data_IF_707165230316
#
_entry.id   IF_707165230316
#
_cell.length_a   1.000
_cell.length_b   1.000
_cell.length_c   1.000
_cell.angle_alpha   90.00
_cell.angle_beta   90.00
_cell.angle_gamma   90.00
#
_symmetry.space_group_name_H-M   'P 1'
#
loop_
_entity.id
_entity.type
_entity.pdbx_description
1 polymer ?
#
# COMPACT_ATOMS: atom_id res chain seq x y z
N UNK A 1 -65.35 15.87 -12.40
CA UNK A 1 -64.99 17.07 -13.22
C UNK A 1 -63.45 16.25 -13.65
N UNK A 2 -63.20 15.77 -14.46
CA UNK A 2 -61.88 15.59 -15.37
C UNK A 2 -60.71 16.62 -14.12
N UNK A 3 -59.03 15.49 -14.54
CA UNK A 3 -58.55 15.06 -15.45
C UNK A 3 -57.31 14.53 -14.59
N UNK A 4 -56.66 13.25 -14.91
CA UNK A 4 -55.37 12.40 -15.50
C UNK A 4 -54.30 12.62 -14.21
N UNK A 5 -53.79 11.93 -13.89
CA UNK A 5 -52.25 11.09 -13.76
C UNK A 5 -50.81 11.65 -14.11
N UNK A 6 -50.29 11.71 -13.47
CA UNK A 6 -48.94 10.82 -13.20
C UNK A 6 -47.81 10.75 -12.35
N UNK A 7 -47.70 9.75 -11.74
CA UNK A 7 -46.78 8.71 -11.17
C UNK A 7 -45.08 9.35 -11.25
N UNK A 8 -44.65 9.40 -10.63
CA UNK A 8 -43.37 8.77 -10.02
C UNK A 8 -42.48 8.51 -9.12
N UNK A 9 -42.19 7.42 -9.21
CA UNK A 9 -41.75 6.36 -8.22
C UNK A 9 -40.25 6.80 -8.05
N UNK A 10 -40.25 6.91 -6.60
CA UNK A 10 -38.63 7.22 -6.07
C UNK A 10 -38.11 5.96 -5.01
N UNK A 11 -37.11 5.29 -5.28
CA UNK A 11 -37.20 4.09 -4.53
C UNK A 11 -35.30 4.11 -4.16
N UNK A 12 -35.05 3.69 -3.10
CA UNK A 12 -33.78 3.48 -2.53
C UNK A 12 -33.43 4.40 -1.42
N UNK A 13 -33.57 4.53 -0.59
CA UNK A 13 -33.30 3.06 0.74
C UNK A 13 -34.22 3.74 1.85
N UNK A 14 -34.68 2.97 2.41
CA UNK A 14 -35.16 2.96 3.97
C UNK A 14 -34.57 1.63 4.69
N UNK A 15 -34.16 2.29 5.87
CA UNK A 15 -33.56 1.66 7.08
C UNK A 15 -35.04 0.70 7.51
N UNK A 16 -34.52 -0.48 7.77
CA UNK A 16 -35.51 -1.35 8.67
C UNK A 16 -34.74 -2.18 9.77
N UNK A 17 -34.37 -1.94 10.92
CA UNK A 17 -34.12 -2.46 12.32
C UNK A 17 -35.81 -3.19 12.61
N UNK A 18 -35.48 -4.75 12.00
CA UNK A 18 -36.43 -5.65 12.53
C UNK A 18 -36.03 -6.47 13.21
N UNK A 19 -36.28 -6.93 14.80
CA UNK A 19 -35.88 -8.02 15.64
C UNK A 19 -36.58 -8.92 15.31
N UNK A 20 -35.87 -10.12 14.75
CA UNK A 20 -36.67 -11.55 14.41
C UNK A 20 -35.89 -12.24 14.90
N UNK A 21 -36.37 -12.96 15.81
CA UNK A 21 -35.89 -14.36 16.68
C UNK A 21 -35.71 -15.21 16.38
N UNK A 22 -34.12 -15.65 15.91
CA UNK A 22 -33.53 -16.51 15.42
C UNK A 22 -33.54 -17.98 15.14
N UNK A 23 -33.51 -19.13 14.07
CA UNK A 23 -33.61 -20.31 13.99
C UNK A 23 -33.81 -20.86 12.57
N UNK A 24 -32.73 -19.94 11.73
CA UNK A 24 -31.93 -20.44 10.70
C UNK A 24 -30.78 -20.54 10.34
N UNK A 25 -30.50 -22.04 10.44
CA UNK A 25 -28.71 -22.33 9.52
C UNK A 25 -28.71 -21.11 8.67
N UNK A 26 -28.11 -20.23 9.02
CA UNK A 26 -27.19 -19.03 8.05
C UNK A 26 -25.99 -19.93 6.81
N UNK A 27 -26.81 -20.22 5.49
CA UNK A 27 -25.99 -20.26 4.45
C UNK A 27 -25.90 -19.06 3.70
N UNK A 28 -24.46 -18.47 4.34
CA UNK A 28 -24.41 -17.05 3.61
C UNK A 28 -23.85 -17.69 2.14
N UNK A 29 -24.73 -17.18 1.45
CA UNK A 29 -24.13 -17.41 -0.14
C UNK A 29 -23.06 -16.47 -0.51
N UNK A 30 -21.49 -16.65 0.12
CA UNK A 30 -20.51 -15.63 -0.46
C UNK A 30 -20.87 -15.25 -1.47
N UNK A 31 -20.43 -14.06 -2.16
CA UNK A 31 -20.98 -13.32 -3.63
C UNK A 31 -19.80 -14.32 -4.24
N UNK A 32 -19.52 -14.90 -5.31
CA UNK A 32 -18.79 -15.43 -6.07
C UNK A 32 -17.71 -13.71 -6.25
N UNK A 33 -16.40 -13.54 -5.91
CA UNK A 33 -15.24 -12.46 -6.10
C UNK A 33 -15.04 -12.90 -7.90
N UNK A 34 -15.03 -11.78 -8.43
CA UNK A 34 -15.20 -11.44 -9.93
C UNK A 34 -13.13 -11.92 -10.10
N UNK A 35 -13.25 -12.99 -10.86
CA UNK A 35 -11.93 -13.39 -11.09
C UNK A 35 -11.77 -13.46 -12.81
N UNK A 36 -10.30 -13.41 -13.26
CA UNK A 36 -10.12 -13.77 -14.29
C UNK A 36 -8.90 -14.63 -14.83
N UNK A 37 -8.54 -15.16 -15.93
CA UNK A 37 -7.46 -15.75 -16.25
C UNK A 37 -6.40 -14.64 -17.04
N UNK A 38 -4.96 -15.32 -16.11
CA UNK A 38 -3.93 -14.46 -16.57
C UNK A 38 -2.76 -15.50 -17.05
N UNK A 39 -1.86 -15.09 -18.03
CA UNK A 39 -0.78 -15.99 -18.37
C UNK A 39 0.31 -15.34 -17.39
N UNK A 40 1.27 -15.92 -17.02
CA UNK A 40 2.38 -15.43 -15.79
C UNK A 40 3.58 -15.69 -16.83
N UNK A 41 3.86 -14.57 -16.87
CA UNK A 41 5.22 -14.27 -17.99
C UNK A 41 6.12 -14.79 -17.63
N UNK A 42 6.53 -14.53 -16.04
CA UNK A 42 7.74 -14.39 -15.39
C UNK A 42 7.28 -15.82 -14.16
N UNK A 43 8.53 -16.57 -14.11
CA UNK A 43 8.19 -17.32 -13.00
C UNK A 43 7.69 -16.92 -11.32
N UNK A 44 6.62 -17.14 -10.57
CA UNK A 44 6.04 -15.94 -9.61
C UNK A 44 6.55 -16.57 -8.75
N UNK A 45 7.17 -16.41 -7.46
CA UNK A 45 6.80 -16.37 -5.92
C UNK A 45 5.71 -16.33 -5.23
N UNK A 46 5.25 -17.37 -4.70
CA UNK A 46 4.09 -16.55 -4.01
C UNK A 46 4.25 -16.05 -3.00
N UNK A 47 3.49 -15.16 -2.32
CA UNK A 47 3.43 -14.22 -0.77
C UNK A 47 2.13 -14.46 -0.07
N UNK A 48 2.44 -14.44 0.93
CA UNK A 48 1.09 -14.07 1.90
C UNK A 48 0.41 -12.54 2.46
N UNK A 49 -0.52 -12.36 3.20
CA UNK A 49 -1.21 -10.81 3.11
C UNK A 49 0.25 -10.19 3.56
N UNK A 50 1.08 -10.48 4.61
CA UNK A 50 2.32 -10.16 5.16
C UNK A 50 3.67 -9.85 4.56
N UNK A 51 3.24 -10.52 3.43
CA UNK A 51 4.70 -10.34 2.65
C UNK A 51 5.78 -11.56 2.67
N UNK A 52 5.29 -12.46 3.30
CA UNK A 52 6.08 -13.60 3.83
C UNK A 52 5.80 -14.93 2.62
N UNK A 53 6.96 -15.49 2.14
CA UNK A 53 7.25 -16.57 0.79
C UNK A 53 6.10 -17.69 1.45
N UNK A 54 5.28 -17.99 0.59
CA UNK A 54 4.65 -18.99 0.65
C UNK A 54 5.72 -20.23 -0.27
N UNK A 55 5.50 -21.78 -0.02
CA UNK A 55 6.22 -22.46 -0.62
C UNK A 55 5.27 -23.01 -2.00
N UNK A 56 4.98 -21.85 -2.83
CA UNK A 56 4.42 -22.45 -4.12
C UNK A 56 5.21 -21.36 -4.91
N UNK A 57 5.18 -21.88 -6.29
CA UNK A 57 5.87 -21.17 -7.31
C UNK A 57 4.46 -21.04 -8.31
N UNK A 58 4.30 -20.23 -9.37
CA UNK A 58 3.92 -20.32 -10.43
C UNK A 58 4.71 -20.23 -11.30
N UNK A 59 4.73 -21.24 -12.56
CA UNK A 59 5.77 -21.65 -13.49
C UNK A 59 5.28 -20.22 -14.77
N UNK A 60 6.45 -20.03 -15.38
CA UNK A 60 6.68 -19.15 -17.01
C UNK A 60 5.24 -20.08 -17.58
N UNK A 61 4.34 -18.88 -18.26
CA UNK A 61 3.69 -19.06 -19.65
C UNK A 61 2.40 -20.42 -18.48
N UNK A 62 2.15 -20.66 -17.73
CA UNK A 62 0.90 -20.88 -16.97
C UNK A 62 -0.16 -20.36 -16.88
N UNK A 63 -1.01 -20.65 -17.13
CA UNK A 63 -2.60 -19.60 -17.52
C UNK A 63 -3.14 -20.28 -15.59
N UNK A 64 -3.24 -19.09 -15.01
CA UNK A 64 -3.54 -18.75 -13.58
C UNK A 64 -5.28 -18.02 -13.54
N UNK A 65 -5.88 -18.21 -12.64
CA UNK A 65 -7.30 -17.55 -12.23
C UNK A 65 -7.00 -16.90 -11.01
N UNK A 66 -6.83 -15.19 -11.21
CA UNK A 66 -6.28 -14.85 -10.19
C UNK A 66 -7.76 -13.52 -10.14
N UNK A 67 -8.08 -12.98 -8.93
CA UNK A 67 -8.95 -12.21 -8.72
C UNK A 67 -8.96 -11.11 -9.75
N UNK A 68 -9.80 -10.28 -10.05
CA UNK A 68 -9.84 -9.24 -11.43
C UNK A 68 -9.30 -8.16 -10.80
N UNK A 69 -9.32 -7.49 -9.45
CA UNK A 69 -9.08 -6.17 -9.16
C UNK A 69 -7.26 -6.52 -8.40
N UNK A 70 -6.48 -5.84 -8.77
CA UNK A 70 -5.15 -6.10 -8.62
C UNK A 70 -5.24 -5.07 -7.08
N UNK A 71 -4.11 -5.30 -5.95
CA UNK A 71 -4.08 -4.66 -4.92
C UNK A 71 -2.33 -4.28 -4.16
N UNK A 72 -2.43 -3.20 -3.53
CA UNK A 72 -0.96 -3.20 -2.82
C UNK A 72 -1.20 -3.60 -1.92
N UNK A 73 0.17 -4.39 -1.63
CA UNK A 73 0.17 -4.87 0.23
C UNK A 73 1.09 -4.09 0.74
N UNK A 74 0.52 -3.85 2.65
CA UNK A 74 0.89 -3.29 2.91
C UNK A 74 2.37 -3.81 3.32
N UNK A 75 3.42 -3.85 2.32
CA UNK A 75 5.03 -4.56 2.86
C UNK A 75 5.70 -3.61 1.73
N UNK A 76 7.15 -3.82 1.98
CA UNK A 76 7.55 -2.49 0.41
C UNK A 76 8.15 -3.72 -0.24
N UNK A 77 8.16 -3.82 -1.46
CA UNK A 77 8.39 -2.42 -2.14
C UNK A 77 6.85 -1.73 -2.36
N UNK A 78 5.90 -1.69 -2.04
CA UNK A 78 4.37 -1.56 -2.21
C UNK A 78 4.37 -1.26 -3.49
N UNK A 79 4.36 -2.58 -4.27
CA UNK A 79 4.39 -2.74 -5.72
C UNK A 79 3.10 -3.64 -5.56
N UNK A 80 1.88 -4.05 -6.75
CA UNK A 80 0.55 -4.22 -7.21
C UNK A 80 1.11 -5.52 -7.12
N UNK A 81 -0.07 -6.53 -6.36
CA UNK A 81 -0.16 -8.09 -6.57
C UNK A 81 -0.92 -8.09 -7.31
N UNK A 82 -1.70 -9.69 -7.69
CA UNK A 82 -2.83 -10.12 -7.83
C UNK A 82 -2.79 -11.67 -7.03
N UNK A 83 -4.33 -11.40 -6.08
CA UNK A 83 -4.64 -12.51 -5.54
C UNK A 83 -4.92 -13.73 -6.47
N UNK A 84 -4.86 -15.01 -6.29
CA UNK A 84 -5.22 -16.21 -7.10
C UNK A 84 -6.46 -16.36 -6.26
N UNK A 85 -6.78 -16.91 -7.22
CA UNK A 85 -8.25 -17.23 -7.26
C UNK A 85 -8.82 -18.08 -5.69
N UNK A 86 -9.68 -18.02 -5.16
CA UNK A 86 -10.09 -19.00 -3.98
C UNK A 86 -8.68 -19.51 -3.13
N UNK A 87 -7.73 -18.87 -2.84
CA UNK A 87 -6.57 -18.86 -1.89
C UNK A 87 -5.80 -17.52 -1.42
N UNK A 88 -5.66 -17.86 0.14
CA UNK A 88 -4.53 -16.83 0.61
C UNK A 88 -3.48 -16.60 0.03
N UNK A 89 -3.19 -16.58 -1.44
CA UNK A 89 -1.91 -16.33 -2.19
C UNK A 89 -1.72 -15.18 -3.02
N UNK A 90 -0.35 -14.55 -3.24
CA UNK A 90 -0.22 -13.31 -3.88
C UNK A 90 0.87 -13.17 -4.60
N UNK A 91 0.63 -12.99 -6.32
CA UNK A 91 2.05 -13.17 -6.77
C UNK A 91 2.01 -11.71 -7.47
N UNK A 92 3.28 -11.44 -7.59
CA UNK A 92 3.46 -9.51 -8.23
C UNK A 92 2.87 -9.68 -9.58
N UNK A 93 2.37 -8.15 -9.78
CA UNK A 93 1.53 -7.91 -11.03
C UNK A 93 2.80 -8.18 -11.96
N UNK A 94 3.98 -7.42 -11.84
CA UNK A 94 5.12 -7.18 -12.54
C UNK A 94 5.12 -8.77 -13.45
N UNK A 95 5.31 -9.83 -12.79
CA UNK A 95 5.13 -11.33 -13.23
C UNK A 95 4.19 -11.63 -14.34
N UNK A 96 3.05 -10.94 -14.61
CA UNK A 96 2.09 -11.18 -15.29
C UNK A 96 1.55 -10.07 -16.39
N UNK A 97 1.39 -8.80 -15.78
CA UNK A 97 1.48 -7.63 -16.45
C UNK A 97 2.61 -6.74 -16.75
N UNK A 98 3.74 -6.72 -16.66
CA UNK A 98 4.98 -6.59 -16.56
C UNK A 98 5.02 -4.55 -16.40
N UNK A 99 6.35 -4.26 -16.42
CA UNK A 99 6.45 -3.19 -16.53
C UNK A 99 7.50 -2.73 -17.65
N UNK A 100 7.08 -1.27 -18.31
CA UNK A 100 7.56 -0.36 -19.27
C UNK A 100 9.11 0.27 -18.54
N UNK A 101 10.12 -0.27 -19.18
CA UNK A 101 11.46 0.51 -19.27
C UNK A 101 12.46 1.10 -20.76
N UNK A 102 12.40 2.48 -20.53
CA UNK A 102 12.94 2.88 -21.33
C UNK A 102 14.45 2.06 -22.00
N UNK A 103 14.75 2.25 -23.30
CA UNK A 103 15.75 1.21 -23.73
C UNK A 103 16.47 2.48 -24.50
N UNK A 104 17.80 2.60 -23.34
CA UNK A 104 19.00 3.36 -23.39
C UNK A 104 20.40 3.05 -24.57
N UNK A 105 19.96 1.84 -25.00
CA UNK A 105 20.99 1.30 -25.91
C UNK A 105 20.39 0.58 -26.95
N UNK A 106 20.73 0.51 -28.28
CA UNK A 106 19.87 -0.56 -29.40
C UNK A 106 20.11 -1.91 -29.03
N UNK A 107 19.21 -2.53 -29.03
CA UNK A 107 19.55 -3.94 -28.05
C UNK A 107 19.25 -4.64 -29.40
N UNK A 108 18.97 -6.17 -29.18
CA UNK A 108 18.83 -7.25 -30.08
C UNK A 108 18.00 -8.14 -28.63
N UNK A 109 17.17 -8.97 -29.41
CA UNK A 109 16.56 -9.89 -28.37
C UNK A 109 17.36 -11.12 -28.43
N UNK A 110 17.31 -11.66 -27.33
CA UNK A 110 18.22 -12.92 -27.12
C UNK A 110 17.37 -14.04 -26.65
N UNK A 111 17.53 -15.06 -27.24
CA UNK A 111 17.14 -16.36 -26.58
C UNK A 111 18.21 -17.07 -25.55
N UNK A 112 19.64 -16.67 -25.53
CA UNK A 112 20.30 -17.38 -24.86
C UNK A 112 21.62 -16.16 -25.07
N UNK A 113 22.38 -16.26 -23.81
CA UNK A 113 23.80 -15.41 -24.42
C UNK A 113 24.22 -15.68 -25.36
N UNK A 114 24.57 -16.54 -26.28
CA UNK A 114 25.21 -17.20 -27.79
C UNK A 114 24.15 -16.76 -28.73
N UNK A 115 22.92 -16.71 -28.28
CA UNK A 115 21.75 -16.65 -29.65
C UNK A 115 20.66 -15.74 -29.40
N UNK A 116 20.62 -14.90 -30.38
CA UNK A 116 19.12 -14.04 -30.67
C UNK A 116 18.30 -15.03 -30.89
N UNK A 117 17.17 -14.43 -30.54
CA UNK A 117 15.56 -15.13 -30.28
C UNK A 117 15.14 -15.03 -32.03
N UNK A 118 15.27 -13.60 -32.43
CA UNK A 118 15.14 -13.06 -33.66
C UNK A 118 15.91 -12.03 -33.96
N UNK A 119 15.56 -11.33 -35.14
CA UNK A 119 16.47 -10.16 -36.09
C UNK A 119 16.12 -9.16 -35.63
N UNK A 120 14.81 -8.78 -34.70
CA UNK A 120 14.48 -7.21 -34.69
C UNK A 120 15.35 -6.31 -33.52
N UNK A 121 15.70 -5.47 -33.98
CA UNK A 121 16.65 -4.61 -33.14
C UNK A 121 15.58 -3.60 -32.61
N UNK A 122 15.54 -3.53 -31.56
CA UNK A 122 15.15 -2.72 -30.37
C UNK A 122 15.66 -1.68 -29.90
N UNK A 123 15.19 -0.28 -30.92
CA UNK A 123 16.06 1.07 -30.84
C UNK A 123 16.03 1.71 -29.82
N UNK A 124 17.07 2.65 -29.63
CA UNK A 124 17.05 3.55 -28.02
C UNK A 124 16.01 4.77 -28.45
N UNK A 125 15.64 5.07 -26.94
CA UNK A 125 14.82 5.60 -26.85
C UNK A 125 13.08 5.46 -26.88
N UNK A 126 12.88 4.15 -27.64
CA UNK A 126 11.87 3.14 -27.65
C UNK A 126 11.44 2.94 -26.09
N UNK A 127 10.09 2.36 -25.38
CA UNK A 127 9.71 1.43 -24.36
C UNK A 127 9.41 0.06 -24.31
N UNK A 128 10.04 -0.68 -23.83
CA UNK A 128 9.68 -2.08 -23.84
C UNK A 128 9.15 -2.46 -22.48
N UNK A 129 7.97 -3.56 -22.89
CA UNK A 129 7.85 -4.33 -21.41
C UNK A 129 8.67 -5.24 -21.13
N UNK A 130 9.06 -5.04 -19.65
CA UNK A 130 9.92 -6.68 -19.12
C UNK A 130 9.07 -6.99 -18.44
N UNK A 131 9.59 -8.15 -17.77
CA UNK A 131 8.29 -9.28 -16.73
C UNK A 131 9.33 -9.89 -15.61
N UNK A 132 8.88 -9.63 -14.57
CA UNK A 132 9.63 -10.22 -13.45
C UNK A 132 11.15 -9.52 -13.25
N UNK A 133 12.27 -10.44 -12.35
CA UNK A 133 13.61 -9.88 -12.26
C UNK A 133 14.32 -10.58 -13.34
N UNK A 134 15.77 -9.75 -13.38
CA UNK A 134 16.53 -10.32 -14.56
C UNK A 134 17.11 -11.69 -14.27
N UNK A 135 17.14 -12.45 -15.24
CA UNK A 135 18.11 -13.57 -15.30
C UNK A 135 19.54 -13.19 -15.61
N UNK A 136 20.39 -14.16 -15.13
CA UNK A 136 21.58 -14.12 -15.30
C UNK A 136 21.78 -15.02 -16.39
N UNK A 137 22.76 -15.10 -17.42
CA UNK A 137 22.57 -16.16 -18.56
C UNK A 137 24.15 -16.72 -18.29
N UNK A 138 24.57 -17.55 -19.08
CA UNK A 138 26.08 -18.45 -19.00
C UNK A 138 27.02 -16.96 -19.29
N UNK A 139 27.00 -16.20 -19.92
CA UNK A 139 28.09 -15.27 -19.45
C UNK A 139 28.44 -14.21 -19.21
N UNK A 140 27.44 -14.48 -17.56
CA UNK A 140 27.55 -13.17 -16.53
C UNK A 140 26.43 -12.12 -16.51
N UNK A 141 25.93 -11.82 -18.10
CA UNK A 141 25.53 -11.26 -17.82
C UNK A 141 23.67 -11.18 -17.75
N UNK A 142 23.41 -10.23 -17.59
CA UNK A 142 21.98 -10.09 -16.71
C UNK A 142 20.69 -9.61 -17.70
N UNK A 143 20.00 -10.25 -17.77
CA UNK A 143 18.92 -9.92 -19.17
C UNK A 143 17.54 -10.46 -18.19
N UNK A 144 16.39 -9.02 -19.20
CA UNK A 144 15.08 -9.05 -18.43
C UNK A 144 14.42 -9.82 -19.94
N UNK A 145 13.22 -10.91 -19.35
CA UNK A 145 11.92 -11.38 -20.44
C UNK A 145 11.64 -10.16 -20.24
N UNK A 146 10.71 -10.12 -22.31
CA UNK A 146 10.28 -9.42 -22.91
C UNK A 146 8.80 -9.73 -23.64
N UNK A 147 9.48 -11.18 -23.20
CA UNK A 147 8.17 -11.73 -24.10
C UNK A 147 8.19 -13.57 -23.74
N UNK A 148 6.88 -13.87 -24.80
CA UNK A 148 7.09 -15.67 -24.52
C UNK A 148 5.75 -15.95 -25.43
N UNK A 149 5.62 -17.37 -25.17
CA UNK A 149 6.24 -18.82 -25.03
C UNK A 149 7.90 -18.76 -25.16
N UNK A 150 8.46 -18.54 -26.05
CA UNK A 150 9.85 -18.77 -26.71
C UNK A 150 10.63 -17.86 -25.79
N UNK A 151 12.26 -18.18 -25.74
CA UNK A 151 13.04 -17.56 -24.91
C UNK A 151 13.18 -15.66 -25.25
N UNK A 152 12.66 -15.11 -24.63
CA UNK A 152 12.98 -13.15 -25.23
C UNK A 152 13.08 -12.69 -24.48
N UNK A 153 14.68 -12.07 -24.79
CA UNK A 153 15.44 -11.37 -23.37
C UNK A 153 16.06 -9.92 -24.17
N UNK A 154 16.49 -9.32 -23.36
CA UNK A 154 16.71 -8.15 -23.55
C UNK A 154 17.74 -7.64 -22.31
N UNK A 155 18.99 -7.44 -22.60
CA UNK A 155 20.39 -7.24 -21.74
C UNK A 155 20.12 -5.88 -21.24
N UNK A 156 19.90 -5.92 -19.22
CA UNK A 156 19.87 -5.49 -18.41
C UNK A 156 20.19 -4.17 -18.68
N UNK A 157 21.78 -4.23 -18.82
CA UNK A 157 22.67 -2.84 -18.91
C UNK A 157 22.06 -1.63 -20.38
N UNK A 158 21.32 -2.63 -21.35
CA UNK A 158 20.74 -1.38 -22.47
C UNK A 158 19.35 -0.78 -22.09
N UNK A 159 18.83 -1.19 -21.20
CA UNK A 159 17.32 -0.66 -19.92
C UNK A 159 18.05 0.52 -18.78
N UNK A 160 16.86 1.40 -19.47
CA UNK A 160 16.89 2.15 -18.14
C UNK A 160 15.95 1.52 -16.78
N UNK A 161 15.60 2.74 -15.97
CA UNK A 161 14.40 2.46 -14.72
C UNK A 161 13.23 2.59 -14.94
N UNK A 162 12.96 1.57 -14.19
CA UNK A 162 11.32 1.37 -14.68
C UNK A 162 10.40 3.35 -15.31
N UNK A 163 9.56 2.98 -16.14
CA UNK A 163 9.27 4.63 -16.26
C UNK A 163 7.72 4.57 -16.08
N UNK A 164 6.74 3.26 -16.04
CA UNK A 164 5.57 2.86 -15.60
C UNK A 164 5.24 1.38 -15.25
N UNK A 165 4.19 1.24 -15.02
CA UNK A 165 3.87 -0.26 -14.00
C UNK A 165 2.48 -0.48 -15.24
N UNK A 166 2.18 -1.52 -15.90
CA UNK A 166 1.26 -1.67 -16.86
C UNK A 166 -0.43 -2.11 -15.97
N UNK A 167 0.48 -2.59 -14.95
CA UNK A 167 -0.75 -2.85 -13.74
C UNK A 167 -1.68 -1.29 -13.30
N UNK A 168 -0.49 -0.24 -13.29
CA UNK A 168 -0.67 1.13 -12.38
C UNK A 168 -1.13 1.99 -13.49
N UNK A 169 -1.46 1.95 -15.25
CA UNK A 169 -1.77 2.64 -15.52
C UNK A 169 -2.84 2.16 -16.98
N UNK A 170 -3.61 3.42 -16.47
CA UNK A 170 -4.71 3.48 -17.82
C UNK A 170 -5.47 4.63 -18.22
N UNK A 171 -6.63 4.82 -18.49
CA UNK A 171 -6.98 6.27 -19.38
C UNK A 171 -8.10 6.29 -18.47
N UNK A 172 -8.33 7.61 -18.23
CA UNK A 172 -9.32 8.01 -17.49
C UNK A 172 -10.23 9.27 -18.02
N UNK A 173 -11.29 8.80 -18.80
CA UNK A 173 -12.32 9.64 -19.40
C UNK A 173 -13.20 10.85 -18.22
N UNK A 174 -13.37 11.88 -19.04
CA UNK A 174 -14.13 12.94 -17.76
C UNK A 174 -15.13 12.37 -18.67
N UNK A 175 -16.81 12.37 -17.57
CA UNK A 175 -17.45 12.04 -17.71
C UNK A 175 -18.63 13.01 -17.12
N UNK A 176 -18.21 14.17 -16.39
CA UNK A 176 -19.31 14.94 -15.91
C UNK A 176 -19.64 16.40 -16.92
N UNK A 177 -20.85 16.87 -16.65
CA UNK A 177 -21.27 17.42 -17.16
C UNK A 177 -20.87 18.65 -17.04
N UNK A 178 -20.23 18.95 -16.29
CA UNK A 178 -19.76 20.50 -15.74
C UNK A 178 -18.69 20.48 -15.73
N UNK A 179 -17.56 19.47 -16.18
CA UNK A 179 -16.44 19.02 -16.29
C UNK A 179 -15.65 18.81 -15.01
N UNK A 180 -14.13 18.07 -15.82
CA UNK A 180 -13.71 17.85 -13.78
C UNK A 180 -12.90 18.68 -13.87
N UNK A 181 -12.84 19.15 -12.16
CA UNK A 181 -11.40 19.87 -11.46
C UNK A 181 -10.35 19.25 -12.34
N UNK A 182 -9.03 19.58 -12.03
CA UNK A 182 -7.98 19.03 -12.14
C UNK A 182 -7.20 19.67 -10.79
N UNK A 183 -7.07 18.92 -9.52
CA UNK A 183 -6.89 19.29 -8.37
C UNK A 183 -4.87 19.06 -8.48
N UNK A 184 -4.04 19.92 -8.09
CA UNK A 184 -2.66 19.85 -7.68
C UNK A 184 -2.92 19.61 -6.04
N UNK A 185 -2.32 18.78 -5.42
CA UNK A 185 -1.60 18.90 -3.91
C UNK A 185 -0.04 18.93 -3.86
N UNK A 186 -0.04 19.66 -3.14
CA UNK A 186 1.16 20.80 -2.55
C UNK A 186 0.57 21.04 -1.39
N UNK A 187 1.00 20.41 -0.24
CA UNK A 187 0.79 21.18 1.05
C UNK A 187 -0.52 21.01 1.08
N UNK A 188 -1.94 20.74 0.54
CA UNK A 188 -3.09 21.15 0.39
C UNK A 188 -3.73 20.63 -0.63
N UNK A 189 -4.79 20.80 -0.99
CA UNK A 189 -5.59 20.89 -2.42
C UNK A 189 -6.04 21.96 -2.94
N UNK A 190 -5.61 22.37 -4.11
CA UNK A 190 -5.84 23.14 -4.94
C UNK A 190 -6.27 23.05 -6.13
N UNK A 191 -7.38 24.04 -6.88
CA UNK A 191 -8.11 23.40 -8.22
C UNK A 191 -7.35 24.28 -9.19
N UNK A 192 -6.32 23.45 -9.99
CA UNK A 192 -5.58 24.35 -10.97
C UNK A 192 -6.81 24.71 -12.79
N UNK A 193 -7.64 24.18 -12.49
CA UNK A 193 -7.80 23.70 -14.08
C UNK A 193 -9.47 23.04 -13.81
N UNK A 194 -10.30 23.10 -15.25
CA UNK A 194 -11.60 22.42 -15.34
C UNK A 194 -10.84 21.70 -16.39
N UNK A 195 -11.57 20.62 -16.55
CA UNK A 195 -11.24 19.47 -17.92
C UNK A 195 -13.09 19.68 -18.74
N UNK A 196 -13.15 19.80 -19.70
CA UNK A 196 -14.42 19.51 -20.25
C UNK A 196 -14.43 18.06 -20.23
N UNK A 197 -15.86 17.52 -20.60
CA UNK A 197 -16.55 15.99 -20.94
C UNK A 197 -16.09 15.40 -21.83
N UNK A 198 -15.43 14.35 -21.89
CA UNK A 198 -14.80 13.77 -23.16
C UNK A 198 -13.49 13.85 -22.82
N UNK A 199 -13.01 14.71 -22.23
CA UNK A 199 -11.28 14.54 -22.11
C UNK A 199 -10.82 13.66 -21.47
N UNK A 200 -9.75 13.22 -22.25
CA UNK A 200 -9.09 11.73 -21.82
C UNK A 200 -7.40 12.11 -21.26
N UNK A 201 -6.94 11.35 -20.12
CA UNK A 201 -5.86 11.32 -19.24
C UNK A 201 -5.35 10.09 -19.36
N UNK A 202 -3.76 10.19 -19.31
CA UNK A 202 -3.31 9.09 -19.10
C UNK A 202 -3.31 9.22 -17.66
N UNK A 203 -3.63 8.49 -16.79
CA UNK A 203 -3.52 8.21 -15.19
C UNK A 203 -2.53 7.24 -14.35
N UNK A 204 -2.06 7.26 -13.68
CA UNK A 204 -0.85 5.99 -13.06
C UNK A 204 -0.94 5.91 -11.67
N UNK A 205 -1.69 6.06 -10.81
CA UNK A 205 -2.11 5.78 -10.16
C UNK A 205 -3.30 6.37 -9.64
N UNK A 206 -3.98 5.22 -8.94
CA UNK A 206 -5.09 5.84 -7.94
C UNK A 206 -5.22 5.57 -6.41
N UNK A 207 -5.38 6.78 -5.85
CA UNK A 207 -5.08 6.65 -4.30
C UNK A 207 -6.46 7.22 -3.32
N UNK A 208 -6.23 6.58 -1.95
CA UNK A 208 -7.44 6.21 -1.22
C UNK A 208 -6.83 6.62 -0.27
N UNK A 209 -6.88 7.70 0.37
CA UNK A 209 -6.61 8.31 1.63
C UNK A 209 -6.88 10.11 2.03
N UNK A 210 -6.35 11.14 3.19
CA UNK A 210 -6.73 11.96 3.56
C UNK A 210 -6.98 13.00 2.31
N UNK A 211 -6.36 13.42 1.14
CA UNK A 211 -6.47 14.34 0.40
C UNK A 211 -7.95 13.71 -0.72
N UNK A 212 -8.13 12.22 -1.15
CA UNK A 212 -9.09 12.13 -1.77
C UNK A 212 -10.97 12.42 -1.07
N UNK A 213 -10.56 12.36 0.44
CA UNK A 213 -11.68 12.96 1.43
C UNK A 213 -11.28 14.19 1.31
N UNK A 214 -10.47 14.69 1.25
CA UNK A 214 -10.76 16.19 1.28
C UNK A 214 -10.88 16.72 -0.32
N UNK A 215 -11.29 16.54 -1.02
CA UNK A 215 -11.53 16.45 -2.32
C UNK A 215 -12.81 16.35 -2.41
N UNK A 216 -13.37 14.87 -1.81
CA UNK A 216 -14.84 14.03 -2.00
C UNK A 216 -15.52 15.06 -1.01
N UNK A 217 -15.26 15.33 0.14
CA UNK A 217 -15.82 16.01 1.08
C UNK A 217 -16.60 15.09 1.58
N UNK A 218 -16.18 13.75 1.57
CA UNK A 218 -17.30 12.63 2.19
C UNK A 218 -18.41 12.27 1.46
N UNK A 219 -18.56 12.73 0.01
CA UNK A 219 -19.26 12.51 -0.69
C UNK A 219 -19.90 10.67 -1.00
N UNK A 220 -18.94 10.21 -0.85
CA UNK A 220 -19.26 8.64 -0.82
C UNK A 220 -18.18 7.88 -0.04
N UNK A 221 -18.36 6.63 -0.09
CA UNK A 221 -17.32 6.17 1.41
C UNK A 221 -16.10 5.62 0.31
N UNK A 222 -14.73 5.71 1.14
CA UNK A 222 -13.40 5.55 0.24
C UNK A 222 -13.49 6.60 -1.03
N UNK A 223 -12.97 7.40 -0.69
CA UNK A 223 -13.35 7.90 -2.47
C UNK A 223 -11.88 7.86 -3.05
N UNK A 224 -11.88 7.84 -4.76
CA UNK A 224 -10.08 7.74 -4.88
C UNK A 224 -9.81 8.97 -5.68
N UNK A 225 -8.67 9.35 -5.93
CA UNK A 225 -8.40 10.41 -6.79
C UNK A 225 -7.12 9.53 -7.21
N UNK A 226 -7.08 9.75 -9.08
CA UNK A 226 -6.52 9.50 -9.84
C UNK A 226 -5.30 10.41 -10.42
N UNK A 227 -3.88 10.26 -10.46
CA UNK A 227 -3.19 10.84 -10.60
C UNK A 227 -2.76 11.07 -12.07
N UNK A 228 -2.98 12.18 -12.90
CA UNK A 228 -2.52 12.31 -14.28
C UNK A 228 -0.64 11.66 -14.23
N UNK A 229 -0.59 11.09 -15.32
CA UNK A 229 0.85 10.39 -15.33
C UNK A 229 1.91 11.73 -15.97
N UNK A 230 3.06 11.46 -15.12
CA UNK A 230 4.17 12.57 -15.33
C UNK A 230 3.72 13.94 -14.86
N UNK A 231 2.34 14.06 -13.99
CA UNK A 231 2.43 15.34 -12.97
C UNK A 231 2.21 14.94 -11.64
N UNK A 232 2.17 16.01 -10.62
CA UNK A 232 1.02 15.68 -9.57
C UNK A 232 -0.03 16.31 -9.63
N UNK A 233 -0.46 16.40 -10.55
CA UNK A 233 -2.08 16.67 -10.73
C UNK A 233 -3.12 15.26 -10.60
N UNK A 234 -4.45 15.76 -10.36
CA UNK A 234 -5.50 14.62 -10.04
C UNK A 234 -6.73 14.58 -10.09
N UNK A 235 -7.46 13.76 -10.65
CA UNK A 235 -8.64 13.59 -11.13
C UNK A 235 -9.88 13.27 -10.18
N UNK A 236 -10.52 13.41 -9.48
CA UNK A 236 -11.49 13.16 -8.73
C UNK A 236 -12.50 11.64 -9.36
N UNK A 237 -12.43 10.61 -8.53
CA UNK A 237 -13.52 9.60 -9.28
C UNK A 237 -14.84 9.73 -9.85
N UNK A 238 -15.52 10.57 -8.93
CA UNK A 238 -16.88 10.92 -9.91
C UNK A 238 -17.28 11.60 -11.07
N UNK A 239 -16.07 12.27 -11.26
CA UNK A 239 -15.65 13.01 -12.18
C UNK A 239 -15.52 12.12 -13.63
N UNK A 240 -14.62 11.09 -13.66
CA UNK A 240 -14.13 10.19 -14.74
C UNK A 240 -14.55 8.89 -14.87
N UNK A 241 -14.62 8.19 -15.99
CA UNK A 241 -14.75 6.89 -15.68
C UNK A 241 -13.31 6.19 -16.27
N UNK A 242 -12.60 5.60 -15.80
CA UNK A 242 -11.36 4.63 -15.74
C UNK A 242 -11.50 3.05 -16.67
N UNK A 243 -10.66 3.12 -18.05
CA UNK A 243 -10.58 1.65 -18.91
C UNK A 243 -10.66 0.11 -18.00
N UNK A 244 -9.63 0.58 -16.73
CA UNK A 244 -9.06 -0.56 -16.19
C UNK A 244 -9.32 -0.04 -14.58
N UNK A 245 -9.58 -0.27 -13.55
CA UNK A 245 -9.15 -0.47 -12.61
C UNK A 245 -7.75 -0.79 -12.21
N UNK A 246 -7.42 0.11 -11.32
CA UNK A 246 -5.52 0.44 -11.02
C UNK A 246 -5.85 -0.63 -9.84
N UNK A 247 -4.84 -0.74 -8.73
CA UNK A 247 -4.68 -1.13 -7.49
C UNK A 247 -4.46 0.30 -6.82
N UNK A 248 -5.62 0.04 -5.45
CA UNK A 248 -5.24 1.39 -4.34
C UNK A 248 -4.33 1.31 -3.59
N UNK A 249 -3.46 2.33 -4.13
CA UNK A 249 -2.67 2.69 -3.01
C UNK A 249 -3.27 4.02 -1.95
N UNK A 250 -2.34 3.45 -0.57
CA UNK A 250 -2.81 4.38 0.48
C UNK A 250 -1.82 5.05 1.29
N UNK A 251 -1.54 6.05 0.59
CA UNK A 251 -0.06 7.19 1.11
C UNK A 251 -0.17 6.98 2.54
N UNK A 252 -0.53 6.83 3.66
CA UNK A 252 -0.19 6.78 4.83
C UNK A 252 0.45 5.48 5.28
N UNK A 253 -0.59 4.75 4.93
CA UNK A 253 -0.17 3.04 4.78
C UNK A 253 1.09 2.37 4.61
N UNK A 254 2.09 3.41 3.37
CA UNK A 254 3.10 3.28 2.33
C UNK A 254 4.23 4.25 3.23
N UNK A 255 3.79 5.33 3.54
CA UNK A 255 4.44 6.09 4.24
C UNK A 255 4.80 6.11 5.86
N UNK A 256 3.92 6.00 6.61
CA UNK A 256 3.96 5.91 8.09
C UNK A 256 3.49 4.30 8.91
N UNK A 257 3.93 4.14 10.29
CA UNK A 257 4.23 3.22 10.66
C UNK A 257 3.08 3.74 12.01
N UNK A 258 1.96 2.30 12.42
CA UNK A 258 1.48 1.97 13.08
C UNK A 258 1.16 1.34 14.34
N UNK A 259 0.89 1.80 15.90
CA UNK A 259 0.45 0.97 16.43
C UNK A 259 -0.93 1.09 17.00
N UNK A 260 -1.12 0.11 18.44
CA UNK A 260 -2.42 0.26 18.95
C UNK A 260 -1.76 -0.14 20.74
N UNK A 261 -2.24 0.22 21.56
CA UNK A 261 -2.11 0.27 22.85
C UNK A 261 -3.57 -0.75 23.38
N UNK A 262 -3.21 -1.94 23.91
CA UNK A 262 -4.21 -2.67 23.81
C UNK A 262 -3.99 -2.89 25.58
N UNK A 263 -3.50 -2.35 26.51
CA UNK A 263 -3.49 -2.56 27.79
C UNK A 263 -3.30 -0.86 28.19
N UNK A 264 -3.29 -0.78 29.76
CA UNK A 264 -2.17 0.32 29.94
C UNK A 264 -0.55 0.50 29.84
N UNK A 265 -0.06 1.57 29.01
CA UNK A 265 1.09 1.17 29.07
C UNK A 265 1.82 2.17 29.76
N UNK A 266 3.29 1.93 30.11
CA UNK A 266 4.50 2.71 30.67
C UNK A 266 4.91 3.54 29.10
N UNK A 267 5.30 4.86 29.77
CA UNK A 267 6.59 5.55 28.79
C UNK A 267 7.48 5.56 29.31
N UNK A 268 8.93 5.56 28.46
CA UNK A 268 10.18 5.39 28.78
C UNK A 268 10.89 6.30 28.18
N UNK A 269 11.57 7.25 28.85
CA UNK A 269 12.61 8.48 28.11
C UNK A 269 13.65 7.68 27.21
N UNK A 270 14.60 8.06 26.24
CA UNK A 270 15.55 7.64 25.27
C UNK A 270 16.39 6.96 26.29
N UNK A 271 16.92 7.28 27.80
CA UNK A 271 17.50 6.86 28.38
C UNK A 271 17.32 5.41 28.95
N UNK A 272 16.18 4.90 28.96
CA UNK A 272 15.42 3.92 29.20
C UNK A 272 14.73 4.30 30.67
N UNK A 273 14.75 4.88 31.35
CA UNK A 273 14.34 5.96 32.61
C UNK A 273 12.66 5.21 32.10
N UNK A 274 11.91 4.77 32.72
CA UNK A 274 10.22 5.21 33.00
C UNK A 274 9.69 6.44 33.70
N UNK A 275 8.84 7.23 32.57
CA UNK A 275 8.43 8.10 32.78
C UNK A 275 7.54 8.64 34.03
N UNK A 276 7.01 9.76 34.78
CA UNK A 276 5.96 9.33 35.88
C UNK A 276 5.31 10.72 35.77
N UNK A 277 3.79 9.94 35.11
CA UNK A 277 2.97 11.37 35.17
C UNK A 277 2.11 11.18 36.32
N UNK A 278 2.78 11.08 37.22
CA UNK A 278 2.01 10.80 38.70
C UNK A 278 1.11 9.71 38.41
N UNK A 279 1.73 8.71 38.57
CA UNK A 279 1.27 7.22 38.28
C UNK A 279 -0.09 6.76 37.21
N UNK A 280 0.04 8.03 36.33
CA UNK A 280 -1.21 7.85 35.22
C UNK A 280 -0.31 6.76 34.04
N UNK A 281 -0.38 6.59 33.49
CA UNK A 281 -0.40 5.46 32.00
C UNK A 281 -1.05 6.09 30.19
N UNK A 282 -0.42 5.70 29.61
CA UNK A 282 -1.29 5.77 28.64
C UNK A 282 -1.82 4.52 28.59
N UNK A 283 -3.96 4.68 28.70
CA UNK A 283 -4.66 3.75 28.62
C UNK A 283 -4.66 3.16 27.52
N UNK A 284 -5.24 2.07 27.11
CA UNK A 284 -5.91 0.84 26.26
C UNK A 284 -6.74 2.18 25.41
N UNK A 285 -6.68 2.17 24.00
CA UNK A 285 -7.03 2.78 23.45
C UNK A 285 -7.03 2.47 21.76
N UNK A 286 -8.34 3.02 20.91
CA UNK A 286 -8.07 2.32 19.59
C UNK A 286 -7.52 3.78 18.56
N UNK A 287 -7.64 4.16 17.34
CA UNK A 287 -6.58 4.42 16.67
C UNK A 287 -5.49 4.01 16.20
N UNK A 288 -5.07 4.86 15.07
CA UNK A 288 -3.94 4.65 14.16
C UNK A 288 -2.77 5.53 14.98
N UNK A 289 -1.91 5.18 15.71
CA UNK A 289 -1.11 5.84 16.45
C UNK A 289 0.19 5.90 16.10
N UNK A 290 0.89 7.04 15.13
CA UNK A 290 2.18 6.87 14.21
C UNK A 290 3.35 6.93 15.16
N UNK A 291 4.29 5.85 14.84
CA UNK A 291 5.61 5.85 15.49
C UNK A 291 6.64 6.33 13.69
N UNK A 292 7.90 6.27 14.44
CA UNK A 292 8.54 6.73 13.66
C UNK A 292 9.97 5.80 13.53
N UNK A 293 10.42 5.60 15.08
CA UNK A 293 11.67 3.86 15.02
C UNK A 293 11.15 3.10 15.63
N UNK A 294 11.89 1.94 15.54
CA UNK A 294 11.96 1.11 16.32
C UNK A 294 13.53 0.83 16.52
N UNK A 295 13.82 0.65 18.00
CA UNK A 295 15.13 0.52 18.54
C UNK A 295 15.18 0.12 19.74
N UNK A 296 16.46 -0.25 20.17
CA UNK A 296 16.84 -1.34 21.63
C UNK A 296 17.30 -0.07 22.17
N UNK A 297 16.70 0.12 23.71
CA UNK A 297 17.08 1.12 24.75
C UNK A 297 17.55 0.11 25.94
N UNK A 298 18.29 0.61 26.50
CA UNK A 298 18.86 -0.16 27.95
C UNK A 298 17.98 0.37 29.15
N UNK A 299 17.61 -0.38 29.42
CA UNK A 299 16.57 -0.43 30.97
C UNK A 299 16.91 -0.45 31.93
N UNK A 300 17.48 0.49 32.81
CA UNK A 300 18.18 0.77 34.02
C UNK A 300 17.94 -0.77 35.39
N UNK A 301 16.17 -0.48 35.37
CA UNK A 301 15.21 -0.88 36.51
C UNK A 301 15.56 -2.32 36.24
N UNK A 302 15.71 -2.70 35.19
CA UNK A 302 15.45 -4.24 34.13
C UNK A 302 16.83 -5.07 34.22
N UNK A 303 17.95 -4.11 34.07
CA UNK A 303 19.59 -4.33 33.68
C UNK A 303 19.25 -5.59 32.27
N UNK A 304 18.79 -4.78 31.39
CA UNK A 304 18.28 -5.36 30.11
C UNK A 304 18.22 -4.10 28.85
N UNK A 305 18.32 -4.43 27.70
CA UNK A 305 18.32 -3.73 26.54
C UNK A 305 17.05 -4.42 26.05
N UNK A 306 16.28 -3.34 25.72
CA UNK A 306 14.60 -3.96 25.93
C UNK A 306 14.27 -3.01 24.06
N UNK A 307 12.92 -3.55 23.59
CA UNK A 307 13.08 -3.39 21.96
C UNK A 307 11.35 -2.17 22.21
N UNK A 308 11.62 -0.91 21.74
CA UNK A 308 11.04 0.28 21.99
C UNK A 308 10.76 0.80 20.22
N UNK A 309 9.07 1.14 20.40
CA UNK A 309 9.23 2.39 18.98
C UNK A 309 9.21 3.75 20.19
N UNK A 310 9.57 4.31 19.22
CA UNK A 310 9.46 5.81 19.01
C UNK A 310 7.88 6.47 18.88
N UNK A 311 7.01 7.33 19.58
CA UNK A 311 6.05 7.88 19.75
C UNK A 311 6.08 9.13 18.98
N UNK A 312 5.23 9.62 17.97
CA UNK A 312 5.53 10.55 16.96
C UNK A 312 4.36 11.48 17.74
N UNK A 313 3.47 10.96 18.81
CA UNK A 313 2.89 12.18 19.15
C UNK A 313 2.72 11.90 20.24
N UNK A 314 2.28 13.17 21.09
CA UNK A 314 3.35 13.99 22.20
C UNK A 314 2.16 13.75 23.56
N UNK A 315 0.83 13.58 23.07
CA UNK A 315 -0.36 13.75 23.75
C UNK A 315 -1.18 12.35 23.29
N UNK A 316 -1.44 11.90 24.70
CA UNK A 316 -2.48 10.80 25.03
C UNK A 316 -3.36 10.18 25.40
N UNK A 317 -4.70 9.91 25.40
CA UNK A 317 -5.51 9.67 26.99
C UNK A 317 -4.62 8.81 28.12
N UNK A 318 -5.02 8.79 28.52
CA UNK A 318 -4.33 8.40 30.18
C UNK A 318 -5.60 7.30 30.92
N UNK A 319 -4.68 6.71 31.77
CA UNK A 319 -5.52 6.08 33.04
C UNK A 319 -5.78 7.30 34.27
N UNK A 320 -6.86 6.32 35.23
CA UNK A 320 -7.10 7.25 36.39
C UNK A 320 -5.90 7.41 36.98
N UNK A 321 -5.57 8.35 37.79
CA UNK A 321 -4.79 8.69 38.66
C UNK A 321 -4.91 7.46 39.86
N UNK A 322 -3.80 7.25 40.71
CA UNK A 322 -4.15 6.03 41.77
C UNK A 322 -5.79 6.06 42.58
N UNK A 323 -5.54 7.23 43.04
CA UNK A 323 -6.75 7.96 43.96
C UNK A 323 -8.44 8.12 43.09
N UNK A 324 -8.44 7.83 41.95
CA UNK A 324 -9.47 7.74 41.08
C UNK A 324 -9.66 9.52 40.08
N UNK A 325 -10.07 9.35 38.88
CA UNK A 325 -10.34 10.57 38.25
C UNK A 325 -8.98 11.18 38.10
N UNK A 326 -8.70 12.22 37.47
CA UNK A 326 -7.47 12.83 36.83
C UNK A 326 -7.79 13.25 35.35
N UNK A 327 -7.03 14.44 34.64
CA UNK A 327 -6.50 14.51 33.05
C UNK A 327 -7.24 13.11 32.39
N UNK A 328 -7.70 13.16 31.28
CA UNK A 328 -8.37 12.33 30.09
C UNK A 328 -7.23 11.97 30.02
N UNK A 329 -5.90 12.98 29.30
CA UNK A 329 -4.80 12.90 28.58
C UNK A 329 -3.63 13.22 29.50
N UNK A 330 -2.11 12.20 29.02
CA UNK A 330 -1.21 13.38 29.56
C UNK A 330 0.00 13.29 28.08
N UNK A 331 0.54 14.30 27.99
CA UNK A 331 1.96 14.47 27.72
C UNK A 331 3.04 13.71 28.31
N UNK A 332 3.49 13.04 26.59
CA UNK A 332 4.78 12.50 27.17
C UNK A 332 5.70 12.77 26.28
N UNK A 333 5.77 14.08 25.84
CA UNK A 333 7.27 14.69 25.12
C UNK A 333 7.43 13.69 24.34
N UNK A 334 8.84 13.50 24.06
CA UNK A 334 9.61 12.43 23.22
C UNK A 334 9.31 11.00 23.95
N UNK A 335 8.26 10.54 24.18
CA UNK A 335 8.20 8.96 24.40
C UNK A 335 8.22 8.02 24.10
N UNK A 336 8.71 7.07 24.76
CA UNK A 336 9.18 5.53 24.00
C UNK A 336 8.39 4.36 24.56
N UNK A 337 7.69 3.36 23.74
CA UNK A 337 6.65 2.34 24.51
C UNK A 337 7.44 1.55 23.85
N UNK A 338 7.44 0.15 25.22
CA UNK A 338 8.20 -1.01 24.79
C UNK A 338 7.57 -1.87 23.45
N UNK A 339 7.71 -2.02 22.82
CA UNK A 339 7.40 -3.38 21.71
C UNK A 339 6.42 -3.99 22.08
N UNK A 340 6.72 -4.89 23.08
CA UNK A 340 6.00 -5.89 23.68
C UNK A 340 4.58 -5.65 24.09
N UNK A 341 4.67 -3.86 24.19
CA UNK A 341 3.33 -3.87 25.04
C UNK A 341 1.84 -3.69 24.15
N UNK A 342 2.39 -3.25 23.34
CA UNK A 342 2.46 -2.51 21.65
C UNK A 342 1.68 -3.44 21.01
N UNK A 343 0.78 -3.36 19.86
CA UNK A 343 0.52 -3.96 18.64
C UNK A 343 1.05 -3.48 17.31
N UNK A 344 1.67 -3.15 16.33
CA UNK A 344 2.19 -3.09 15.12
C UNK A 344 0.48 -3.58 14.46
N UNK A 345 -0.24 -2.62 13.77
CA UNK A 345 -1.24 -3.18 13.29
C UNK A 345 -1.33 -2.72 12.27
N UNK A 346 -0.56 -1.70 11.15
CA UNK A 346 -0.65 -1.53 10.06
C UNK A 346 0.73 -0.34 9.57
N UNK A 347 0.83 -0.10 8.23
CA UNK A 347 1.70 0.54 7.71
C UNK A 347 3.37 0.18 7.07
N UNK A 348 4.26 0.86 7.31
CA UNK A 348 5.58 0.41 7.45
C UNK A 348 6.32 -0.38 8.16
N UNK A 349 6.81 -1.36 8.05
CA UNK A 349 6.98 -2.30 9.16
C UNK A 349 8.64 -1.66 9.84
N UNK A 350 8.76 -1.52 10.55
CA UNK A 350 10.01 -0.88 10.46
C UNK A 350 11.05 -1.95 11.31
N UNK A 351 12.23 -1.16 10.91
CA UNK A 351 13.38 -2.27 11.71
C UNK A 351 14.11 -1.81 12.71
N UNK A 352 14.82 -2.79 13.20
CA UNK A 352 15.60 -1.84 14.53
C UNK A 352 16.59 -1.22 14.28
N UNK A 353 17.26 -0.15 14.33
CA UNK A 353 18.36 0.69 13.77
C UNK A 353 19.43 0.39 14.56
N UNK A 354 19.24 -0.07 15.80
CA UNK A 354 20.79 -0.71 16.59
C UNK A 354 20.12 -2.43 16.91
N UNK A 355 21.25 -2.54 17.92
CA UNK A 355 21.41 -4.07 18.42
C UNK A 355 21.20 -3.98 19.89
N UNK A 356 20.69 -4.95 20.56
CA UNK A 356 20.99 -4.89 22.05
C UNK A 356 22.23 -4.70 22.77
N UNK A 357 23.03 -5.17 21.80
CA UNK A 357 24.50 -5.00 22.45
C UNK A 357 25.00 -3.60 22.66
N UNK A 358 24.65 -3.05 20.96
CA UNK A 358 24.96 -1.27 21.04
C UNK A 358 24.45 -0.87 22.18
N UNK A 359 22.98 -0.88 22.43
CA UNK A 359 22.33 -0.47 23.52
C UNK A 359 23.14 -0.66 25.24
N UNK A 360 23.42 -1.81 25.54
CA UNK A 360 23.74 -2.39 26.35
C UNK A 360 25.52 -1.75 26.81
N UNK A 361 26.03 -1.52 25.21
CA UNK A 361 27.35 -0.46 25.78
C UNK A 361 27.57 0.66 25.54
N UNK A 362 26.39 1.42 25.42
CA UNK A 362 26.26 2.81 25.24
C UNK A 362 26.20 3.18 26.72
N UNK A 363 25.25 2.29 27.33
CA UNK A 363 25.29 2.61 28.96
C UNK A 363 25.88 2.52 29.80
N UNK A 364 26.93 1.64 29.50
CA UNK A 364 28.11 1.44 30.67
C UNK A 364 29.12 2.29 30.13
N UNK A 365 29.77 3.01 28.87
CA UNK A 365 29.84 3.93 28.78
C UNK A 365 29.57 5.17 29.51
N UNK A 366 28.30 5.42 29.75
CA UNK A 366 27.85 7.07 30.09
C UNK A 366 28.10 6.52 32.12
N UNK A 367 28.54 5.44 32.42
CA UNK A 367 28.33 4.75 33.64
C UNK A 367 30.19 5.01 34.11
N UNK A 368 30.68 5.22 33.41
CA UNK A 368 32.49 5.35 33.02
C UNK A 368 32.96 6.92 33.11
N UNK A 369 31.84 7.58 33.02
CA UNK A 369 32.25 8.91 32.97
C UNK A 369 31.68 9.68 34.55
#
# INVERSE_FOLDING_TARGET
MNKKITHYLAAGFLGLTAVLTFNQQVHTVQAKVPSTIRTVMYTSQAYDKDGQKVDVKYPAFKRIEVEKEPLILTFKPYTPYYKISGKKQYIKANNIDGVKREVKHNSYVYATSSRRADYRLIRKGTSITTYGGTVKFKNGLRYYRIGGPAKQYVRASNLGKITASNTEETIATVTSDGGAPIYKIDNGVKTIKKAKKGTTFVVDRAEEDNYAEEIGHSAIPNPTIYRIKGTNNWLYCLDVKVQKELPHHFYDLEHYSYIRFYQDTDVYNVDGTMQDHKGQRIRKQGGNLKVDKLLYIWVPAENKAELFYHLKGHEFYASDLPGGGGPDSIDVGDGYVKASDVRFIAGVKLSPINTAEEASQAAKQKTTK
#
